data_IF_247457511426
#
_entry.id   IF_247457511426
#
_cell.length_a   1.000
_cell.length_b   1.000
_cell.length_c   1.000
_cell.angle_alpha   90.00
_cell.angle_beta   90.00
_cell.angle_gamma   90.00
#
_symmetry.space_group_name_H-M   'P 1'
#
loop_
_entity.id
_entity.type
_entity.pdbx_description
1 polymer ?
#
# COMPACT_ATOMS: atom_id res chain seq x y z
N UNK A 1 28.83 13.50 -4.51
CA UNK A 1 27.56 13.09 -3.83
C UNK A 1 26.85 12.15 -4.41
N UNK A 2 26.11 11.09 -3.71
CA UNK A 2 25.57 10.13 -4.86
C UNK A 2 24.06 10.43 -5.57
N UNK A 3 23.52 10.60 -5.86
CA UNK A 3 22.34 10.32 -6.45
C UNK A 3 21.34 9.25 -6.25
N UNK A 4 19.88 9.71 -5.47
CA UNK A 4 19.39 8.91 -5.19
C UNK A 4 19.80 7.29 -6.05
N UNK A 5 19.11 7.56 -7.47
CA UNK A 5 19.37 6.65 -8.56
C UNK A 5 20.35 5.51 -8.36
N UNK A 6 21.71 6.18 -8.43
CA UNK A 6 23.22 5.94 -8.48
C UNK A 6 23.51 4.67 -6.95
N UNK A 7 22.90 5.59 -6.25
CA UNK A 7 22.98 4.73 -4.59
C UNK A 7 21.89 3.71 -4.31
N UNK A 8 20.78 3.52 -4.99
CA UNK A 8 20.28 2.54 -5.30
C UNK A 8 20.67 1.42 -6.21
N UNK A 9 21.18 1.93 -7.87
CA UNK A 9 22.38 1.48 -8.80
C UNK A 9 22.57 0.05 -7.83
N UNK A 10 23.97 0.13 -6.78
CA UNK A 10 24.84 0.29 -6.13
C UNK A 10 24.50 -1.08 -5.47
N UNK A 11 23.46 -1.01 -4.54
CA UNK A 11 22.67 -1.54 -3.59
C UNK A 11 21.93 -2.40 -3.89
N UNK A 12 21.34 -2.29 -5.42
CA UNK A 12 20.61 -3.54 -6.21
C UNK A 12 21.98 -4.80 -6.32
N UNK A 13 23.36 -4.08 -6.49
CA UNK A 13 24.09 -5.50 -6.72
C UNK A 13 24.25 -6.08 -5.77
N UNK A 14 23.29 -6.02 -4.10
CA UNK A 14 23.60 -6.97 -3.15
C UNK A 14 22.10 -7.88 -2.61
N UNK A 15 22.18 -8.80 -2.75
CA UNK A 15 20.81 -10.00 -2.57
C UNK A 15 19.95 -9.86 -1.81
N UNK A 16 20.67 -9.50 -0.55
CA UNK A 16 19.82 -9.01 0.93
C UNK A 16 19.12 -7.62 0.74
N UNK A 17 19.99 -6.99 -0.03
CA UNK A 17 19.14 -5.77 0.15
C UNK A 17 18.05 -5.71 -1.27
N UNK A 18 18.56 -6.03 -2.30
CA UNK A 18 17.05 -6.53 -3.54
C UNK A 18 16.00 -6.99 -2.53
N UNK A 19 16.05 -7.92 -1.60
CA UNK A 19 15.04 -8.36 -1.36
C UNK A 19 14.14 -7.47 -0.04
N UNK A 20 15.07 -6.92 0.45
CA UNK A 20 14.61 -5.90 1.21
C UNK A 20 13.57 -4.52 1.15
N UNK A 21 14.53 -4.50 -0.63
CA UNK A 21 13.99 -3.25 -1.31
C UNK A 21 12.39 -3.03 -1.73
N UNK A 22 12.65 -4.57 -2.23
CA UNK A 22 11.40 -4.87 -3.00
C UNK A 22 10.11 -5.58 -2.01
N UNK A 23 10.75 -6.01 -0.96
CA UNK A 23 9.41 -5.95 0.29
C UNK A 23 8.78 -4.61 0.93
N UNK A 24 9.80 -3.67 1.29
CA UNK A 24 9.46 -2.27 1.62
C UNK A 24 8.65 -1.28 0.44
N UNK A 25 8.87 -1.70 -1.17
CA UNK A 25 7.94 -1.21 -2.18
C UNK A 25 6.95 -2.12 -2.24
N UNK A 26 6.64 -3.11 -2.10
CA UNK A 26 5.00 -3.86 -2.24
C UNK A 26 4.51 -2.95 -1.15
N UNK A 27 5.20 -3.12 0.25
CA UNK A 27 4.13 -2.43 1.12
C UNK A 27 3.52 -1.04 0.87
N UNK A 28 4.56 -0.45 0.87
CA UNK A 28 4.08 1.13 0.54
C UNK A 28 3.23 1.34 -1.04
N UNK A 29 3.57 0.18 -1.93
CA UNK A 29 2.50 0.57 -2.99
C UNK A 29 0.92 -0.22 -2.88
N UNK A 30 0.74 -0.69 -1.73
CA UNK A 30 -0.67 -1.30 -1.27
C UNK A 30 -1.11 0.06 -0.23
N UNK A 31 0.15 0.32 0.77
CA UNK A 31 -0.71 1.62 1.51
C UNK A 31 -1.04 2.90 0.75
N UNK A 32 -0.42 3.25 -0.33
CA UNK A 32 -0.64 4.09 -1.00
C UNK A 32 -1.39 3.95 -1.87
N UNK A 33 -2.02 2.69 -2.37
CA UNK A 33 -3.18 2.43 -3.04
C UNK A 33 -4.79 3.19 -2.45
N UNK A 34 -4.50 2.87 -1.02
CA UNK A 34 -5.22 2.09 0.06
C UNK A 34 -6.04 4.26 -0.11
N UNK A 35 -4.94 4.83 0.03
CA UNK A 35 -5.41 6.59 0.41
C UNK A 35 -5.25 7.24 -0.31
N UNK A 36 -4.68 6.76 -1.83
CA UNK A 36 -5.01 7.50 -3.39
C UNK A 36 -6.77 6.88 -3.30
N UNK A 37 -7.29 5.35 -3.43
CA UNK A 37 -8.36 5.33 -3.37
C UNK A 37 -9.49 5.99 -2.31
N UNK A 38 -9.44 6.26 -1.19
CA UNK A 38 -10.04 6.92 -0.71
C UNK A 38 -10.11 8.81 -0.53
N UNK A 39 -8.88 9.15 -1.15
CA UNK A 39 -8.64 10.56 -1.32
C UNK A 39 -9.58 10.25 -2.57
N UNK A 40 -9.44 9.41 -3.69
CA UNK A 40 -10.16 10.06 -5.18
C UNK A 40 -11.51 10.22 -4.76
N UNK A 41 -12.09 9.28 -4.15
CA UNK A 41 -13.57 9.07 -3.99
C UNK A 41 -14.12 10.72 -2.76
N UNK A 42 -13.20 11.61 -2.48
CA UNK A 42 -13.52 12.55 -1.31
C UNK A 42 -13.76 11.95 0.19
N UNK A 43 -12.94 10.73 0.19
CA UNK A 43 -13.23 10.32 1.39
C UNK A 43 -12.36 10.47 2.98
N UNK A 44 -12.64 11.01 4.09
CA UNK A 44 -11.99 11.06 5.03
C UNK A 44 -11.86 9.10 5.16
N UNK A 45 -10.46 9.05 6.90
CA UNK A 45 -10.32 7.75 7.09
C UNK A 45 -11.92 7.40 8.13
N UNK A 46 -12.58 8.55 8.54
CA UNK A 46 -13.41 8.24 8.94
C UNK A 46 -14.61 8.39 8.51
N UNK A 47 -14.51 8.38 6.90
CA UNK A 47 -16.30 8.01 6.16
C UNK A 47 -15.87 6.72 5.67
N UNK A 48 -14.06 5.97 5.59
CA UNK A 48 -13.91 5.10 5.12
C UNK A 48 -14.50 4.06 6.31
N UNK A 49 -14.40 4.28 7.48
CA UNK A 49 -14.51 3.43 8.43
C UNK A 49 -16.12 3.37 8.49
N UNK A 50 -16.82 4.16 8.13
CA UNK A 50 -18.21 3.89 8.18
C UNK A 50 -18.65 3.68 7.20
N UNK A 51 -18.37 3.48 6.04
CA UNK A 51 -19.10 2.92 4.52
C UNK A 51 -17.96 1.19 4.77
N UNK A 52 -17.39 0.95 5.93
CA UNK A 52 -16.65 -0.12 5.42
C UNK A 52 -16.94 -1.35 6.94
N UNK A 53 -17.11 -0.68 7.63
CA UNK A 53 -17.91 -1.05 9.55
C UNK A 53 -16.20 -1.40 9.67
N UNK A 54 -15.54 -1.28 9.17
CA UNK A 54 -13.58 -1.16 9.89
C UNK A 54 -13.61 -0.19 10.79
N UNK A 55 -12.84 -0.59 11.85
CA UNK A 55 -12.46 0.52 13.43
C UNK A 55 -11.95 1.69 12.02
N UNK A 56 -11.67 3.34 12.41
CA UNK A 56 -10.92 4.31 11.66
C UNK A 56 -9.30 4.06 12.06
N UNK A 57 -9.47 3.39 13.52
CA UNK A 57 -7.74 3.02 14.26
C UNK A 57 -7.31 1.99 13.07
N UNK A 58 -7.90 1.16 12.93
CA UNK A 58 -7.20 0.25 11.38
C UNK A 58 -7.16 0.65 11.07
N UNK A 59 -8.30 1.24 9.54
CA UNK A 59 -7.47 2.02 8.68
C UNK A 59 -6.04 3.10 8.61
N UNK A 60 -6.63 3.69 9.91
CA UNK A 60 -5.33 4.58 10.20
C UNK A 60 -3.87 3.82 10.36
N UNK A 61 -4.12 2.77 10.79
CA UNK A 61 -3.03 1.69 11.09
C UNK A 61 -2.59 1.05 9.55
N UNK A 62 -3.67 0.89 8.89
CA UNK A 62 -2.92 0.52 7.23
C UNK A 62 -2.29 1.58 6.57
N UNK A 63 -2.93 2.46 6.43
CA UNK A 63 -2.23 3.64 6.16
C UNK A 63 -1.01 4.27 6.54
N UNK A 64 -0.55 4.16 7.24
CA UNK A 64 0.37 4.36 7.76
C UNK A 64 1.72 3.26 8.10
N UNK A 65 1.24 2.00 7.40
CA UNK A 65 1.75 0.89 7.23
C UNK A 65 2.65 0.05 8.59
N UNK A 66 1.78 0.34 9.93
CA UNK A 66 1.93 -0.49 10.87
C UNK A 66 0.94 -1.66 10.74
N UNK A 67 0.44 -1.56 9.83
CA UNK A 67 -0.54 -3.23 9.96
C UNK A 67 -0.55 -3.68 8.46
N UNK A 68 -0.61 -4.88 7.78
CA UNK A 68 -0.58 -5.62 6.69
C UNK A 68 -2.26 -5.86 6.25
N UNK A 69 -2.44 -5.36 5.62
CA UNK A 69 -3.93 -5.75 5.45
C UNK A 69 -4.06 -7.16 4.82
N UNK A 70 -4.89 -7.94 5.08
CA UNK A 70 -5.31 -9.58 3.87
C UNK A 70 -6.22 -9.34 3.20
N UNK A 71 -6.23 -10.14 1.97
CA UNK A 71 -6.95 -10.12 0.85
C UNK A 71 -8.56 -9.50 1.02
N UNK A 72 -8.79 -10.19 2.07
CA UNK A 72 -9.99 -10.64 2.98
C UNK A 72 -10.62 -9.04 2.80
N UNK A 73 -9.80 -8.17 3.61
CA UNK A 73 -9.77 -6.81 4.58
C UNK A 73 -9.70 -5.67 3.15
N UNK A 74 -8.66 -5.77 2.10
CA UNK A 74 -8.80 -5.15 0.92
C UNK A 74 -9.46 -5.21 -0.13
N UNK A 75 -10.44 -6.21 0.08
CA UNK A 75 -11.70 -6.67 -0.29
C UNK A 75 -13.02 -5.70 0.32
N UNK A 76 -12.88 -5.86 1.48
CA UNK A 76 -13.65 -5.09 2.25
C UNK A 76 -13.79 -3.44 1.59
N UNK A 77 -12.71 -3.06 1.58
CA UNK A 77 -12.14 -2.09 1.36
C UNK A 77 -12.61 -1.00 0.24
N UNK A 78 -12.40 -1.98 -0.80
CA UNK A 78 -12.67 -1.92 -2.20
C UNK A 78 -14.11 -2.00 -2.05
N UNK A 79 -14.72 -2.72 -1.57
CA UNK A 79 -16.62 -2.64 -1.37
C UNK A 79 -16.89 -1.02 -0.91
N UNK A 80 -16.23 -0.78 -0.10
CA UNK A 80 -16.89 0.68 0.79
C UNK A 80 -16.61 1.73 0.00
N UNK A 81 -14.98 1.68 -1.13
CA UNK A 81 -14.92 2.69 -1.76
C UNK A 81 -15.51 2.52 -2.96
N UNK A 82 -16.73 1.69 -3.65
CA UNK A 82 -17.19 1.19 -4.43
C UNK A 82 -16.11 1.40 -6.00
N UNK A 83 -15.52 0.15 -5.45
CA UNK A 83 -14.12 -0.17 -6.22
C UNK A 83 -13.47 -1.57 -6.26
N UNK A 84 -13.39 -1.79 -7.48
CA UNK A 84 -13.01 -3.21 -7.63
C UNK A 84 -11.66 -3.46 -6.88
N UNK A 85 -11.40 -4.72 -6.50
CA UNK A 85 -9.76 -5.22 -5.79
C UNK A 85 -9.58 -5.88 -7.11
N UNK A 86 -7.59 -5.20 -7.78
CA UNK A 86 -7.77 -5.75 -8.32
C UNK A 86 -5.39 -5.88 -8.07
N UNK A 87 -5.71 -7.39 -8.41
CA UNK A 87 -4.12 -7.72 -7.92
C UNK A 87 -3.43 -8.36 -9.05
N UNK A 88 -1.98 -8.21 -9.32
CA UNK A 88 -1.08 -8.47 -10.40
C UNK A 88 0.31 -8.73 -9.68
N UNK A 89 0.57 -9.28 -10.69
CA UNK A 89 1.95 -9.63 -10.85
C UNK A 89 2.60 -9.00 -12.20
N UNK A 90 3.88 -8.54 -11.55
CA UNK A 90 4.55 -7.86 -12.41
C UNK A 90 6.02 -8.46 -13.02
N UNK A 91 6.40 -8.78 -14.06
CA UNK A 91 7.80 -9.20 -14.07
C UNK A 91 9.07 -7.91 -13.38
N UNK A 92 10.13 -8.83 -12.47
CA UNK A 92 10.96 -8.11 -12.45
C UNK A 92 11.82 -7.09 -13.39
N UNK A 93 12.03 -7.44 -14.30
CA UNK A 93 12.55 -6.97 -15.29
C UNK A 93 11.57 -6.07 -16.85
#
# INVERSE_FOLDING_TARGET
MKTLKEYKNEQMKNPEFVEAYEEIQSEMSVIRAITDARLSRGMTQKDLAEATGIAQGEISKLENGTRNPSIKLLQRLAEGLDMTLSVSFSPKN
#
